data_IF_609530590842
#
_entry.id   IF_609530590842
#
_cell.length_a   1.000
_cell.length_b   1.000
_cell.length_c   1.000
_cell.angle_alpha   90.00
_cell.angle_beta   90.00
_cell.angle_gamma   90.00
#
_symmetry.space_group_name_H-M   'P 1'
#
loop_
_entity.id
_entity.type
_entity.pdbx_description
1 polymer ?
#
# COMPACT_ATOMS: atom_id res chain seq x y z
N UNK A 1 -8.90 4.36 12.48
CA UNK A 1 -8.24 5.85 11.59
C UNK A 1 -7.68 6.41 12.85
N UNK A 2 -6.33 6.89 12.90
CA UNK A 2 -5.20 7.13 13.21
C UNK A 2 -4.74 8.66 13.32
N UNK A 3 -4.51 9.44 13.93
CA UNK A 3 -4.22 11.08 13.16
C UNK A 3 -2.54 10.72 12.94
N UNK A 4 -1.96 9.45 12.57
CA UNK A 4 -0.25 9.11 12.56
C UNK A 4 -0.01 9.65 11.11
N UNK A 5 -1.17 9.39 10.19
CA UNK A 5 -1.27 9.30 8.53
C UNK A 5 -2.29 10.72 8.57
N UNK A 6 -1.75 11.43 7.96
CA UNK A 6 -2.83 12.76 7.85
C UNK A 6 -2.88 12.91 6.21
N UNK A 7 -4.10 13.52 6.02
CA UNK A 7 -4.17 14.29 4.57
C UNK A 7 -3.37 15.34 4.05
N UNK A 8 -2.99 15.10 2.80
CA UNK A 8 -1.96 16.25 2.29
C UNK A 8 -2.61 17.31 1.06
N UNK A 9 -1.88 18.39 1.19
CA UNK A 9 -2.26 18.83 -0.10
C UNK A 9 -1.62 18.66 -0.98
N UNK A 10 -1.11 18.38 -2.71
CA UNK A 10 -1.15 18.32 -3.45
C UNK A 10 -0.91 19.02 -4.86
N UNK A 11 -0.84 19.94 -5.34
CA UNK A 11 -1.55 20.22 -6.48
C UNK A 11 -2.54 21.04 -6.67
N UNK A 12 -3.22 21.67 -5.60
CA UNK A 12 -4.25 22.34 -5.15
C UNK A 12 -5.48 20.54 -4.97
N UNK A 13 -5.04 19.86 -4.68
CA UNK A 13 -6.32 18.27 -4.26
C UNK A 13 -5.86 17.52 -2.57
N UNK A 14 -6.70 16.94 -2.07
CA UNK A 14 -6.56 16.32 -1.44
C UNK A 14 -6.43 15.04 -1.60
N UNK A 15 -4.97 14.73 -0.92
CA UNK A 15 -3.94 13.13 -1.12
C UNK A 15 -4.49 12.52 0.01
N UNK A 16 -4.96 11.55 0.08
CA UNK A 16 -4.94 10.23 1.23
C UNK A 16 -3.81 9.26 1.19
N UNK A 17 -3.62 8.69 1.93
CA UNK A 17 -2.34 7.82 2.22
C UNK A 17 -2.86 6.54 2.95
N UNK A 18 -3.15 5.06 2.06
CA UNK A 18 -3.46 3.68 2.79
C UNK A 18 -2.85 3.58 2.82
N UNK A 19 -1.73 3.46 4.12
CA UNK A 19 -0.77 2.27 5.15
C UNK A 19 -1.12 0.52 5.08
N UNK A 20 -0.66 -0.26 4.35
CA UNK A 20 -0.77 -1.58 4.00
C UNK A 20 0.45 -2.32 4.30
N UNK A 21 0.56 -2.96 5.92
CA UNK A 21 1.57 -3.61 6.69
C UNK A 21 2.12 -4.96 5.63
N UNK A 22 2.92 -5.66 5.49
CA UNK A 22 3.74 -7.15 4.71
C UNK A 22 3.32 -8.16 5.31
N UNK A 23 3.21 -7.98 6.53
CA UNK A 23 3.61 -9.23 7.78
C UNK A 23 2.54 -10.63 7.62
N UNK A 24 1.35 -10.05 6.63
CA UNK A 24 0.47 -11.53 6.45
C UNK A 24 0.69 -12.61 5.16
N UNK A 25 0.06 -13.70 5.75
CA UNK A 25 -0.02 -14.57 4.76
C UNK A 25 -1.21 -15.86 4.83
N UNK A 26 -1.13 -16.62 3.86
CA UNK A 26 -1.89 -18.13 4.04
C UNK A 26 -1.21 -19.00 4.60
N UNK A 27 -0.15 -19.11 5.17
CA UNK A 27 0.42 -19.98 5.83
C UNK A 27 1.37 -19.25 6.96
N UNK A 28 1.26 -20.03 8.02
CA UNK A 28 2.34 -19.56 9.48
C UNK A 28 0.81 -19.92 10.96
N UNK A 29 1.49 -19.65 11.48
CA UNK A 29 1.21 -19.43 13.05
C UNK A 29 0.44 -18.33 13.42
N UNK A 30 1.09 -16.80 12.83
CA UNK A 30 0.07 -15.90 12.69
C UNK A 30 -1.71 -16.08 12.44
N UNK A 31 -2.39 -15.11 12.68
CA UNK A 31 -3.77 -15.49 12.14
C UNK A 31 -3.23 -14.62 10.91
N UNK A 32 -4.72 -15.83 9.77
CA UNK A 32 -4.35 -15.86 8.13
C UNK A 32 -4.82 -14.64 7.31
N UNK A 33 -4.01 -14.00 6.62
CA UNK A 33 -4.46 -12.73 5.76
C UNK A 33 -4.28 -12.86 4.30
N UNK A 34 -3.88 -11.44 3.88
CA UNK A 34 -3.71 -11.98 2.46
C UNK A 34 -2.03 -11.12 2.19
N UNK A 35 -1.85 -11.43 0.74
CA UNK A 35 -0.04 -10.89 0.74
C UNK A 35 -0.27 -9.45 0.28
N UNK A 36 -0.04 -8.52 0.87
CA UNK A 36 0.05 -7.23 0.60
C UNK A 36 0.42 -6.79 -1.20
N UNK A 37 1.02 -7.61 -1.97
CA UNK A 37 1.76 -7.55 -2.98
C UNK A 37 0.95 -8.08 -4.09
N UNK A 38 -0.30 -8.48 -3.41
CA UNK A 38 -1.50 -8.40 -4.48
C UNK A 38 -1.97 -7.01 -4.80
N UNK A 39 -1.78 -6.07 -4.38
CA UNK A 39 -1.83 -4.60 -4.90
C UNK A 39 -0.91 -4.23 -5.27
N UNK A 40 0.09 -4.68 -5.46
CA UNK A 40 1.14 -3.80 -6.04
C UNK A 40 1.31 -3.88 -7.63
N UNK A 41 1.64 -3.00 -8.29
CA UNK A 41 2.23 -2.45 -9.55
C UNK A 41 3.59 -3.16 -10.00
N UNK A 42 3.14 -4.40 -11.09
CA UNK A 42 4.70 -5.22 -11.77
C UNK A 42 5.47 -3.91 -12.28
N UNK A 43 6.07 -2.64 -11.73
CA UNK A 43 6.88 -2.04 -12.52
C UNK A 43 7.97 -1.40 -11.62
N UNK A 44 9.20 -1.11 -12.15
CA UNK A 44 10.50 -0.83 -11.39
C UNK A 44 11.48 0.00 -12.15
N UNK A 45 12.14 0.77 -11.28
CA UNK A 45 12.83 1.82 -10.85
C UNK A 45 13.55 1.15 -13.06
N UNK A 46 13.92 2.80 -13.64
CA UNK A 46 14.84 2.76 -14.94
C UNK A 46 16.12 2.41 -14.88
N UNK A 47 16.98 2.42 -13.67
CA UNK A 47 17.74 2.06 -13.14
C UNK A 47 18.48 0.47 -13.22
N UNK A 48 17.71 0.15 -12.00
CA UNK A 48 17.74 -1.22 -11.03
C UNK A 48 16.75 -2.23 -11.46
N UNK A 49 15.76 -1.69 -12.41
CA UNK A 49 14.41 -2.55 -11.66
C UNK A 49 13.58 -3.35 -10.74
N UNK A 50 14.18 -2.21 -9.24
CA UNK A 50 13.99 -2.36 -8.68
C UNK A 50 12.30 -1.64 -8.11
N UNK A 51 11.31 -2.85 -7.83
CA UNK A 51 9.81 -2.37 -7.53
C UNK A 51 9.28 -1.82 -7.31
N UNK A 52 8.41 -0.52 -7.77
CA UNK A 52 7.74 0.29 -7.23
C UNK A 52 6.22 -0.21 -6.03
N UNK A 53 6.97 -0.34 -4.69
CA UNK A 53 6.43 -0.78 -3.42
C UNK A 53 5.83 0.03 -2.67
N UNK A 54 6.31 1.80 -3.39
CA UNK A 54 6.38 2.71 -1.81
C UNK A 54 4.94 3.69 -2.32
N UNK A 55 4.79 3.46 -3.54
CA UNK A 55 3.88 4.53 -3.57
C UNK A 55 2.52 3.89 -5.16
N UNK A 56 1.60 3.66 -5.10
CA UNK A 56 0.69 3.27 -6.23
C UNK A 56 -0.80 3.47 -5.60
N UNK A 57 -1.65 3.26 -6.38
CA UNK A 57 -3.19 3.72 -6.11
C UNK A 57 -3.95 2.34 -6.01
N UNK A 58 -4.89 2.78 -4.97
CA UNK A 58 -5.59 1.73 -4.35
C UNK A 58 -6.92 2.67 -4.43
N UNK A 59 -8.07 1.63 -3.93
CA UNK A 59 -9.65 2.24 -3.77
C UNK A 59 -9.60 1.46 -2.52
N UNK A 60 -10.22 1.97 -0.95
CA UNK A 60 -10.91 1.40 -0.01
C UNK A 60 -12.53 1.70 0.04
N UNK A 61 -12.96 0.60 -0.01
CA UNK A 61 -14.50 0.21 0.84
C UNK A 61 -14.79 -0.52 1.91
N UNK A 62 -16.34 -0.28 2.24
CA UNK A 62 -16.52 -1.10 3.56
C UNK A 62 -16.62 -2.48 2.73
N UNK A 63 -16.14 -3.29 3.99
CA UNK A 63 -16.39 -5.35 3.72
C UNK A 63 -17.35 -5.48 4.89
#
# INVERSE_FOLDING_TARGET
MTKRVMTLQVAGQEVEQVGIPVHWGFEGTARKGYLANTLSPRVGDANTHTPEYKAFLVNIEKA
#
